data_IF_607397205977
#
_entry.id   IF_607397205977
#
_cell.length_a   1.000
_cell.length_b   1.000
_cell.length_c   1.000
_cell.angle_alpha   90.00
_cell.angle_beta   90.00
_cell.angle_gamma   90.00
#
_symmetry.space_group_name_H-M   'P 1'
#
loop_
_entity.id
_entity.type
_entity.pdbx_description
1 polymer ?
#
# COMPACT_ATOMS: atom_id res chain seq x y z
N UNK A 1 11.51 -10.33 -5.77
CA UNK A 1 11.73 -9.93 -7.47
C UNK A 1 12.84 -11.33 -7.91
N UNK A 2 13.92 -12.17 -7.83
CA UNK A 2 14.47 -13.08 -8.21
C UNK A 2 14.06 -14.41 -8.19
N UNK A 3 12.71 -14.62 -7.08
CA UNK A 3 12.46 -16.02 -7.39
C UNK A 3 11.66 -16.92 -8.15
N UNK A 4 10.91 -16.06 -9.03
CA UNK A 4 10.50 -16.64 -10.28
C UNK A 4 11.80 -17.56 -11.33
N UNK A 5 12.57 -16.47 -11.52
CA UNK A 5 14.35 -16.95 -12.28
C UNK A 5 14.74 -18.39 -11.42
N UNK A 6 14.80 -18.10 -10.13
CA UNK A 6 15.62 -19.13 -9.29
C UNK A 6 14.53 -20.44 -9.55
N UNK A 7 13.43 -20.44 -8.98
CA UNK A 7 12.04 -21.51 -9.32
C UNK A 7 12.46 -22.34 -10.83
N UNK A 8 12.54 -21.20 -11.92
CA UNK A 8 12.72 -21.37 -13.17
C UNK A 8 13.30 -22.24 -13.73
N UNK A 9 14.82 -22.11 -13.16
CA UNK A 9 16.21 -22.64 -13.36
C UNK A 9 15.80 -24.51 -12.60
N UNK A 10 15.34 -24.31 -11.20
CA UNK A 10 15.39 -25.58 -10.75
C UNK A 10 13.82 -26.38 -11.37
N UNK A 11 13.21 -25.79 -11.38
CA UNK A 11 12.02 -26.44 -11.96
C UNK A 11 11.51 -25.77 -13.30
N UNK A 12 11.61 -26.42 -14.33
CA UNK A 12 11.69 -25.76 -15.67
C UNK A 12 9.90 -25.37 -15.92
N UNK A 13 9.08 -26.63 -15.65
CA UNK A 13 7.78 -27.00 -16.16
C UNK A 13 6.94 -26.75 -14.93
N UNK A 14 7.44 -25.82 -14.06
CA UNK A 14 6.57 -25.11 -13.03
C UNK A 14 5.73 -23.95 -13.83
N UNK A 15 4.49 -23.94 -13.36
CA UNK A 15 3.74 -22.68 -13.80
C UNK A 15 3.80 -21.64 -12.61
N UNK A 16 4.47 -20.54 -12.87
CA UNK A 16 4.68 -19.08 -11.67
C UNK A 16 3.97 -18.41 -12.49
N UNK A 17 2.97 -17.74 -11.74
CA UNK A 17 2.77 -16.89 -11.64
C UNK A 17 3.18 -15.26 -10.54
N UNK A 18 3.57 -14.30 -10.69
CA UNK A 18 4.24 -13.31 -9.85
C UNK A 18 3.10 -11.94 -10.02
N UNK A 19 2.85 -11.23 -8.71
CA UNK A 19 2.41 -10.26 -8.48
C UNK A 19 2.87 -8.93 -7.78
N UNK A 20 3.07 -8.20 -8.75
CA UNK A 20 4.28 -6.98 -8.08
C UNK A 20 2.79 -5.86 -7.37
N UNK A 21 3.04 -6.09 -6.20
CA UNK A 21 2.02 -5.39 -4.86
C UNK A 21 2.74 -4.05 -5.09
N UNK A 22 3.92 -3.79 -4.72
CA UNK A 22 4.11 -1.86 -5.07
C UNK A 22 4.68 -1.70 -6.15
N UNK A 23 4.76 0.19 -6.47
CA UNK A 23 4.83 0.59 -7.94
C UNK A 23 6.12 -0.08 -8.52
N UNK A 24 5.65 -0.33 -9.59
CA UNK A 24 6.86 -0.56 -10.64
C UNK A 24 7.42 1.24 -10.97
N UNK A 25 8.76 1.18 -11.15
CA UNK A 25 9.26 2.85 -11.20
C UNK A 25 9.21 2.79 -12.72
N UNK A 26 9.38 4.21 -13.04
CA UNK A 26 9.52 4.19 -14.32
C UNK A 26 11.43 3.97 -15.14
N UNK A 27 11.04 3.95 -16.30
CA UNK A 27 12.36 3.54 -17.02
C UNK A 27 13.34 4.38 -16.63
N UNK A 28 13.45 5.59 -16.47
CA UNK A 28 13.93 6.54 -16.22
C UNK A 28 14.86 6.71 -14.92
N UNK A 29 13.87 5.96 -13.65
CA UNK A 29 14.63 5.63 -12.73
C UNK A 29 15.42 4.13 -12.34
N UNK A 30 14.26 3.26 -13.00
CA UNK A 30 14.83 1.70 -13.17
C UNK A 30 16.07 1.60 -13.73
N UNK A 31 16.59 2.45 -14.74
CA UNK A 31 17.71 2.51 -15.61
C UNK A 31 18.94 2.66 -14.58
N UNK A 32 18.52 3.14 -13.10
CA UNK A 32 19.99 3.67 -12.24
C UNK A 32 20.37 2.41 -11.41
N UNK A 33 19.54 1.75 -11.42
CA UNK A 33 19.76 0.34 -10.66
C UNK A 33 20.71 -0.71 -11.26
N UNK A 34 22.21 -1.05 -10.73
CA UNK A 34 22.99 -2.14 -11.11
C UNK A 34 22.39 -3.60 -11.77
N UNK A 35 21.65 -3.79 -10.74
CA UNK A 35 21.11 -4.94 -10.66
C UNK A 35 19.73 -5.23 -11.39
N UNK A 36 19.49 -4.04 -12.58
CA UNK A 36 18.48 -4.11 -13.28
C UNK A 36 17.57 -4.99 -14.48
N UNK A 37 19.10 -5.63 -15.01
CA UNK A 37 19.13 -6.74 -16.10
C UNK A 37 18.60 -7.83 -14.72
N UNK A 38 19.67 -8.64 -13.70
CA UNK A 38 18.93 -9.29 -13.32
C UNK A 38 17.87 -9.31 -12.71
N UNK A 39 17.50 -8.14 -12.08
CA UNK A 39 16.13 -8.18 -11.92
C UNK A 39 14.64 -8.72 -12.81
N UNK A 40 15.04 -8.07 -14.09
CA UNK A 40 14.02 -8.39 -14.79
C UNK A 40 14.16 -9.63 -15.56
N UNK A 41 14.99 -10.21 -15.71
CA UNK A 41 15.71 -12.15 -16.15
C UNK A 41 14.67 -12.78 -14.71
N UNK A 42 14.90 -12.05 -13.95
CA UNK A 42 14.05 -12.99 -12.37
C UNK A 42 12.66 -12.95 -12.80
N UNK A 43 12.01 -11.65 -12.73
CA UNK A 43 10.77 -11.30 -12.89
C UNK A 43 10.03 -12.25 -14.18
N UNK A 44 10.80 -11.80 -15.25
CA UNK A 44 10.72 -13.12 -16.41
C UNK A 44 10.97 -14.26 -16.19
N UNK A 45 11.01 -14.74 -15.45
CA UNK A 45 11.10 -16.34 -15.08
C UNK A 45 9.42 -16.89 -14.69
N UNK A 46 8.57 -16.05 -14.67
CA UNK A 46 7.20 -16.04 -14.48
C UNK A 46 6.94 -16.26 -15.62
N UNK A 47 5.33 -17.15 -15.65
CA UNK A 47 5.00 -17.26 -16.83
C UNK A 47 3.81 -16.20 -16.92
N UNK A 48 3.71 -15.76 -16.09
CA UNK A 48 2.06 -14.44 -15.58
C UNK A 48 3.33 -13.59 -15.16
N UNK A 49 3.11 -11.91 -15.07
CA UNK A 49 3.44 -11.44 -14.35
C UNK A 49 2.23 -10.43 -14.46
N UNK A 50 1.64 -9.78 -13.15
CA UNK A 50 0.72 -8.81 -12.88
C UNK A 50 1.28 -7.72 -11.62
N UNK A 51 0.09 -6.41 -11.89
CA UNK A 51 0.30 -5.06 -11.37
C UNK A 51 -1.12 -4.86 -11.02
N UNK A 52 -0.75 -4.09 -10.27
CA UNK A 52 -2.02 -3.08 -9.51
C UNK A 52 -2.57 -2.09 -10.36
N UNK A 53 -1.74 -1.55 -11.22
CA UNK A 53 -2.75 -0.89 -12.18
C UNK A 53 -2.06 -0.39 -13.67
N UNK A 54 -1.96 0.00 -14.44
CA UNK A 54 -2.19 -0.38 -16.26
C UNK A 54 -0.10 0.36 -16.47
N UNK A 55 -0.47 1.47 -15.58
CA UNK A 55 0.98 2.35 -15.59
C UNK A 55 1.84 1.73 -15.17
N UNK A 56 2.23 0.79 -13.77
CA UNK A 56 3.02 0.07 -12.93
C UNK A 56 3.44 -1.00 -14.33
N UNK A 57 2.61 -1.57 -15.05
CA UNK A 57 2.55 -2.76 -16.04
C UNK A 57 3.06 -1.94 -17.20
N UNK A 58 3.36 -0.92 -17.92
CA UNK A 58 3.75 0.15 -18.62
C UNK A 58 5.08 0.08 -18.42
N UNK A 59 5.55 1.02 -16.84
CA UNK A 59 6.76 0.80 -16.82
C UNK A 59 7.87 -0.32 -16.85
N UNK A 60 7.19 -1.35 -16.59
CA UNK A 60 7.86 -2.89 -16.35
C UNK A 60 8.33 -3.09 -17.88
N UNK A 61 6.98 -2.80 -18.89
CA UNK A 61 6.77 -3.41 -19.90
C UNK A 61 8.44 -2.36 -21.03
N UNK A 62 8.35 -1.07 -20.63
CA UNK A 62 9.08 -0.33 -21.44
C UNK A 62 10.47 -0.21 -20.52
N UNK A 63 10.86 -0.83 -19.14
CA UNK A 63 11.92 -1.30 -18.42
C UNK A 63 12.57 -2.50 -19.30
N UNK A 64 12.24 -3.58 -19.44
CA UNK A 64 12.14 -4.88 -20.45
C UNK A 64 12.60 -4.51 -21.88
N UNK A 65 11.90 -3.67 -22.78
CA UNK A 65 12.06 -3.45 -23.56
C UNK A 65 13.43 -3.13 -23.96
N UNK A 66 13.93 -1.77 -23.12
CA UNK A 66 15.00 -0.80 -23.29
C UNK A 66 16.09 -1.55 -22.41
N UNK A 67 15.88 -2.26 -21.29
CA UNK A 67 17.34 -3.05 -20.82
C UNK A 67 17.80 -3.98 -21.17
N UNK A 68 16.34 -5.20 -21.51
CA UNK A 68 17.13 -6.14 -22.22
C UNK A 68 17.04 -6.87 -24.28
N UNK A 69 16.14 -5.44 -24.33
CA UNK A 69 15.78 -5.32 -26.00
C UNK A 69 14.99 -6.43 -26.46
N UNK A 70 13.70 -6.81 -25.66
CA UNK A 70 12.80 -7.39 -26.40
C UNK A 70 11.52 -6.78 -26.44
N UNK A 71 11.10 -7.23 -27.45
CA UNK A 71 9.59 -6.62 -27.83
C UNK A 71 8.64 -7.70 -27.30
N UNK A 72 7.67 -6.63 -26.72
CA UNK A 72 6.22 -7.09 -25.96
C UNK A 72 4.94 -7.07 -27.53
N UNK A 73 4.26 -8.26 -27.73
CA UNK A 73 3.44 -8.28 -28.75
C UNK A 73 2.06 -8.65 -27.74
N UNK A 74 0.79 -7.64 -27.75
CA UNK A 74 -0.35 -7.80 -27.03
C UNK A 74 0.16 -8.20 -25.71
N UNK A 75 0.74 -7.42 -24.88
CA UNK A 75 1.22 -7.93 -23.06
C UNK A 75 1.79 -9.43 -22.99
N UNK A 76 2.46 -9.79 -24.07
CA UNK A 76 3.48 -11.06 -23.65
C UNK A 76 4.30 -11.11 -25.07
N UNK A 77 5.44 -11.63 -23.91
CA UNK A 77 6.96 -11.78 -24.55
C UNK A 77 7.64 -12.76 -24.69
N UNK A 78 8.37 -13.04 -25.68
CA UNK A 78 8.69 -14.38 -26.02
C UNK A 78 10.37 -14.29 -25.47
N UNK A 79 10.48 -15.55 -24.28
CA UNK A 79 11.88 -15.69 -24.28
C UNK A 79 11.89 -17.05 -24.25
N UNK A 80 13.22 -17.16 -25.36
CA UNK A 80 13.22 -18.33 -25.38
C UNK A 80 12.14 -19.21 -26.09
N UNK A 81 11.76 -20.51 -25.65
CA UNK A 81 10.71 -20.94 -25.82
C UNK A 81 9.63 -21.12 -24.86
N UNK A 82 9.18 -19.93 -24.34
CA UNK A 82 8.34 -19.79 -23.56
C UNK A 82 7.86 -18.29 -23.50
N UNK A 83 6.56 -18.46 -23.49
CA UNK A 83 6.09 -17.01 -23.28
C UNK A 83 5.67 -16.64 -21.96
N UNK A 84 5.80 -15.21 -21.66
CA UNK A 84 5.70 -14.43 -20.44
C UNK A 84 4.46 -13.57 -20.52
N UNK A 85 3.16 -13.41 -19.85
CA UNK A 85 2.19 -12.74 -20.37
C UNK A 85 2.56 -11.70 -18.96
N UNK A 86 2.11 -10.43 -19.12
CA UNK A 86 1.97 -8.97 -17.84
C UNK A 86 0.66 -8.13 -18.38
N UNK A 87 0.28 -8.63 -17.67
CA UNK A 87 -1.47 -7.89 -17.29
C UNK A 87 -1.18 -6.90 -16.14
N UNK A 88 -2.26 -5.90 -15.87
CA UNK A 88 -2.54 -5.08 -14.99
C UNK A 88 -4.13 -5.46 -14.13
N UNK A 89 -3.87 -6.25 -12.73
CA UNK A 89 -5.07 -6.91 -12.25
C UNK A 89 -5.06 -6.06 -10.82
N UNK A 90 -6.14 -4.97 -11.10
CA UNK A 90 -6.45 -3.85 -9.68
C UNK A 90 -6.78 -5.15 -8.92
N UNK A 91 -6.39 -5.01 -7.36
CA UNK A 91 -7.14 -5.20 -6.03
C UNK A 91 -8.41 -5.19 -6.06
N UNK A 92 -9.45 -5.70 -5.70
CA UNK A 92 -10.96 -4.87 -5.35
C UNK A 92 -10.50 -5.57 -3.52
N UNK A 93 -11.95 -5.52 -3.28
CA UNK A 93 -12.19 -6.07 -2.08
C UNK A 93 -13.62 -6.80 -1.69
N UNK A 94 -13.75 -7.38 -0.97
CA UNK A 94 -15.31 -8.46 -0.46
C UNK A 94 -16.57 -6.93 -0.25
N UNK A 95 -16.74 -6.23 -1.53
CA UNK A 95 -17.80 -5.36 -1.75
C UNK A 95 -18.85 -5.93 -0.57
N UNK A 96 -19.40 -7.46 -0.79
CA UNK A 96 -20.61 -7.57 -0.09
C UNK A 96 -20.35 -7.27 1.86
N UNK A 97 -19.68 -8.33 2.12
CA UNK A 97 -18.81 -8.44 3.41
C UNK A 97 -19.28 -6.79 3.97
N UNK A 98 -18.63 -5.70 3.11
CA UNK A 98 -18.22 -4.23 4.04
C UNK A 98 -20.06 -3.81 3.66
N UNK A 99 -20.79 -3.81 2.53
CA UNK A 99 -22.19 -3.31 2.48
C UNK A 99 -23.18 -3.69 3.17
N UNK A 100 -22.92 -5.57 3.59
CA UNK A 100 -23.67 -5.62 4.41
C UNK A 100 -23.10 -5.80 5.92
N UNK A 101 -22.52 -5.45 6.47
CA UNK A 101 -21.72 -4.97 7.40
C UNK A 101 -23.04 -4.19 8.41
N UNK A 102 -23.19 -3.57 8.06
CA UNK A 102 -24.47 -2.65 9.07
C UNK A 102 -25.99 -3.55 9.26
N UNK A 103 -25.88 -4.31 8.43
CA UNK A 103 -27.11 -5.52 9.11
C UNK A 103 -26.65 -6.86 10.31
N UNK A 104 -24.98 -6.41 10.31
CA UNK A 104 -24.47 -7.53 11.43
C UNK A 104 -25.02 -6.92 12.62
N UNK A 105 -25.37 -7.73 13.66
CA UNK A 105 -25.82 -7.48 15.64
C UNK A 105 -24.51 -6.75 15.79
N UNK A 106 -23.35 -7.65 15.22
CA UNK A 106 -22.24 -6.82 16.60
C UNK A 106 -22.07 -5.71 16.12
N UNK A 107 -21.78 -5.56 14.74
CA UNK A 107 -21.72 -4.61 14.34
C UNK A 107 -22.52 -3.04 14.73
N UNK A 108 -23.77 -3.10 14.83
CA UNK A 108 -24.54 -2.91 15.43
C UNK A 108 -24.25 -1.78 17.16
N UNK A 109 -23.86 -3.09 17.75
CA UNK A 109 -23.46 -3.06 19.17
C UNK A 109 -22.39 -2.44 19.38
N UNK A 110 -21.80 -1.97 18.24
CA UNK A 110 -19.86 -1.58 18.36
C UNK A 110 -20.70 -0.03 17.53
N UNK A 111 -21.36 -0.07 17.03
CA UNK A 111 -21.85 1.39 16.43
C UNK A 111 -22.57 1.98 17.82
N UNK A 112 -23.27 1.65 18.73
CA UNK A 112 -23.70 1.55 19.74
C UNK A 112 -22.89 2.51 20.86
N UNK A 113 -22.10 1.01 21.13
CA UNK A 113 -20.68 1.79 22.07
C UNK A 113 -19.45 3.29 21.67
N UNK A 114 -19.57 3.56 20.06
CA UNK A 114 -19.06 4.23 19.64
C UNK A 114 -19.93 5.56 19.72
N UNK A 115 -20.89 5.86 19.73
CA UNK A 115 -21.85 6.46 19.99
C UNK A 115 -21.82 7.24 21.48
N UNK A 116 -21.71 5.89 22.30
CA UNK A 116 -21.75 6.46 24.02
C UNK A 116 -20.78 7.44 24.05
N UNK A 117 -19.47 6.50 23.28
CA UNK A 117 -18.23 7.85 23.96
C UNK A 117 -17.80 8.86 22.93
N UNK A 118 -18.32 8.97 21.65
CA UNK A 118 -18.01 10.32 21.44
C UNK A 118 -19.30 11.42 21.81
N UNK A 119 -20.70 10.80 21.80
CA UNK A 119 -21.61 12.06 21.72
C UNK A 119 -22.16 12.57 20.77
N UNK A 120 -22.47 13.69 20.45
CA UNK A 120 -22.79 14.67 19.63
C UNK A 120 -21.65 14.75 18.89
N UNK A 121 -20.17 14.77 19.33
CA UNK A 121 -18.95 14.99 18.45
C UNK A 121 -18.99 14.50 17.29
N UNK A 122 -18.31 15.85 16.17
CA UNK A 122 -18.32 15.24 14.89
C UNK A 122 -16.74 14.09 14.77
N UNK A 123 -16.90 13.08 14.55
CA UNK A 123 -16.25 12.16 14.27
C UNK A 123 -15.33 11.78 13.03
N UNK A 124 -13.96 12.46 13.05
CA UNK A 124 -13.13 12.25 11.84
C UNK A 124 -12.39 10.92 12.44
N UNK A 125 -12.20 9.74 11.37
CA UNK A 125 -11.35 9.00 11.06
C UNK A 125 -10.77 8.37 10.81
N UNK A 126 -9.43 7.91 11.30
CA UNK A 126 -8.13 7.81 10.19
C UNK A 126 -7.68 6.13 11.02
N UNK A 127 -7.71 5.38 10.10
CA UNK A 127 -7.20 3.72 10.14
C UNK A 127 -5.94 4.02 9.52
N UNK A 128 -4.80 3.21 9.95
CA UNK A 128 -3.14 3.45 9.26
C UNK A 128 -2.52 1.96 9.99
N UNK A 129 -1.85 1.86 9.60
CA UNK A 129 -0.55 1.22 10.14
C UNK A 129 0.29 2.10 10.54
N UNK A 130 0.86 1.99 11.72
CA UNK A 130 1.81 2.77 12.24
C UNK A 130 3.17 2.77 11.09
N UNK A 131 3.30 3.81 10.28
CA UNK A 131 4.50 4.08 9.53
C UNK A 131 4.40 5.18 8.62
N UNK A 132 5.83 5.61 8.38
CA UNK A 132 6.08 7.37 8.49
C UNK A 132 5.38 7.60 7.50
N UNK A 133 5.38 6.56 6.13
CA UNK A 133 5.04 7.06 5.07
C UNK A 133 3.10 7.27 4.82
N UNK A 134 2.67 7.03 6.12
CA UNK A 134 1.15 7.27 6.32
C UNK A 134 0.98 8.93 6.61
N UNK A 135 1.78 9.41 7.03
CA UNK A 135 2.15 11.23 6.88
C UNK A 135 0.90 11.16 8.61
N UNK A 136 0.96 10.18 9.51
CA UNK A 136 0.61 10.15 10.51
C UNK A 136 0.60 11.61 11.42
N UNK A 137 1.77 12.08 11.51
CA UNK A 137 2.41 13.49 12.25
C UNK A 137 1.78 14.67 11.80
N UNK A 138 1.65 15.03 10.05
CA UNK A 138 1.11 15.60 9.45
C UNK A 138 -0.18 15.98 9.34
N UNK A 139 -1.15 14.73 10.24
CA UNK A 139 -2.57 14.57 10.14
C UNK A 139 -2.63 15.24 11.70
N UNK A 140 -1.85 15.11 12.44
CA UNK A 140 -2.15 15.55 13.84
C UNK A 140 -1.56 17.11 13.78
N UNK A 141 -0.93 17.61 13.38
CA UNK A 141 -0.63 18.82 12.89
C UNK A 141 -1.95 20.01 12.48
N UNK A 142 -2.24 19.04 10.96
CA UNK A 142 -2.91 20.01 10.79
C UNK A 142 -4.24 19.89 11.14
N UNK A 143 -4.67 18.56 11.60
CA UNK A 143 -6.11 18.81 12.83
C UNK A 143 -5.49 19.87 14.22
N UNK A 144 -4.13 20.16 14.48
CA UNK A 144 -3.66 21.12 15.68
C UNK A 144 -4.31 22.32 14.92
N UNK A 145 -4.06 22.64 13.53
CA UNK A 145 -3.76 23.87 12.71
C UNK A 145 -5.27 24.29 13.01
N UNK A 146 -6.39 23.10 12.22
CA UNK A 146 -7.63 23.26 12.14
C UNK A 146 -8.46 24.03 13.53
N UNK A 147 -7.90 23.20 14.49
CA UNK A 147 -8.91 23.87 15.79
C UNK A 147 -7.66 24.87 16.35
N UNK A 148 -6.81 25.36 16.01
CA UNK A 148 -6.76 27.01 16.27
C UNK A 148 -7.30 28.04 15.43
N UNK A 149 -7.49 27.67 14.14
CA UNK A 149 -8.31 28.49 13.39
C UNK A 149 -9.74 28.39 13.47
N UNK A 150 -10.44 27.81 14.15
CA UNK A 150 -11.77 27.23 14.41
C UNK A 150 -12.19 26.65 15.70
N UNK A 151 -12.22 27.85 16.71
CA UNK A 151 -12.42 27.75 17.79
C UNK A 151 -13.73 27.10 18.04
N UNK A 152 -14.93 27.39 16.98
CA UNK A 152 -16.17 26.85 17.61
C UNK A 152 -16.41 25.80 17.35
N UNK A 153 -15.40 24.75 16.92
CA UNK A 153 -15.49 22.98 17.17
C UNK A 153 -14.49 22.82 17.83
N UNK A 154 -13.71 23.33 19.35
CA UNK A 154 -13.47 22.88 20.29
C UNK A 154 -14.36 22.43 21.02
N UNK A 155 -14.68 21.12 21.50
CA UNK A 155 -15.39 20.35 22.21
C UNK A 155 -15.87 19.61 21.34
N UNK A 156 -16.54 20.19 20.24
CA UNK A 156 -17.29 19.76 19.66
C UNK A 156 -16.95 18.51 18.37
N UNK A 157 -15.56 18.26 18.20
CA UNK A 157 -15.14 17.42 16.90
C UNK A 157 -14.34 17.01 17.74
N UNK A 158 -13.96 15.27 16.98
CA UNK A 158 -12.76 14.39 17.86
C UNK A 158 -11.79 13.76 16.29
N UNK A 159 -10.74 13.73 16.73
CA UNK A 159 -10.13 12.73 15.51
C UNK A 159 -9.57 11.65 16.08
N UNK A 160 -10.70 10.30 15.84
CA UNK A 160 -10.02 9.11 16.05
C UNK A 160 -8.98 8.44 15.24
N UNK A 161 -8.22 8.21 16.16
CA UNK A 161 -7.09 7.54 14.92
C UNK A 161 -6.93 5.81 15.53
N UNK A 162 -6.83 5.05 14.81
CA UNK A 162 -6.57 3.49 15.20
C UNK A 162 -5.74 3.53 14.54
N UNK A 163 -4.43 3.03 14.75
CA UNK A 163 -2.67 3.37 14.59
C UNK A 163 -2.63 1.56 14.85
N UNK A 164 -2.70 0.73 13.94
CA UNK A 164 -2.11 -0.30 13.93
C UNK A 164 -0.42 -0.73 14.39
N UNK A 165 0.04 -0.94 15.13
CA UNK A 165 1.66 -1.39 15.53
C UNK A 165 2.30 -2.09 14.15
N UNK A 166 2.97 -1.83 13.51
CA UNK A 166 3.76 -2.66 12.09
C UNK A 166 5.50 -2.06 12.46
N UNK A 167 5.71 -3.31 12.38
CA UNK A 167 7.39 -3.71 12.11
C UNK A 167 8.30 -3.03 14.09
N UNK A 168 7.83 -3.07 15.11
CA UNK A 168 7.85 -2.86 16.32
C UNK A 168 9.64 -2.99 16.68
N UNK A 169 9.99 -3.87 15.75
CA UNK A 169 11.71 -3.98 16.09
C UNK A 169 12.67 -3.26 15.46
N UNK A 170 12.46 -2.12 14.76
CA UNK A 170 13.09 -1.16 13.93
C UNK A 170 13.03 0.37 14.66
N UNK A 171 14.05 0.61 15.30
CA UNK A 171 13.56 2.03 16.20
C UNK A 171 13.71 3.18 15.41
N UNK A 172 13.15 3.33 14.49
CA UNK A 172 12.75 4.31 13.95
C UNK A 172 11.51 4.03 14.32
N UNK A 173 10.78 2.94 14.14
CA UNK A 173 8.92 3.15 14.52
C UNK A 173 8.98 3.41 15.96
N UNK A 174 9.68 3.07 17.01
CA UNK A 174 9.55 3.15 18.30
C UNK A 174 9.61 5.03 18.36
N UNK A 175 10.64 5.75 17.36
CA UNK A 175 10.87 7.17 17.42
C UNK A 175 9.34 8.18 17.04
N UNK A 176 9.28 7.47 16.02
CA UNK A 176 7.86 7.56 15.23
C UNK A 176 6.53 7.81 16.31
N UNK A 177 5.78 6.90 17.21
CA UNK A 177 5.11 5.87 18.01
C UNK A 177 5.15 7.33 19.38
N UNK A 178 6.63 7.67 19.61
CA UNK A 178 6.84 8.48 21.15
C UNK A 178 6.59 10.25 20.13
N UNK A 179 6.73 10.55 19.38
CA UNK A 179 6.44 11.88 18.41
C UNK A 179 5.05 12.18 18.15
N UNK A 180 4.01 10.89 18.19
CA UNK A 180 2.70 10.93 17.90
C UNK A 180 1.93 10.88 18.85
N UNK A 181 2.81 10.26 20.49
CA UNK A 181 2.11 10.28 21.72
C UNK A 181 2.15 11.64 22.00
N UNK A 182 3.55 12.44 21.98
CA UNK A 182 3.80 14.09 22.31
C UNK A 182 2.74 14.93 21.70
N UNK A 183 2.58 14.82 20.75
CA UNK A 183 1.81 15.73 19.63
C UNK A 183 0.57 15.86 20.09
N UNK A 184 -0.03 14.25 20.25
CA UNK A 184 -1.22 14.04 20.62
C UNK A 184 -1.52 14.41 22.10
N UNK A 185 -0.61 14.04 23.46
CA UNK A 185 -0.16 14.87 24.04
C UNK A 185 -0.71 16.83 24.09
N UNK A 186 -0.04 17.11 23.67
CA UNK A 186 -0.24 18.59 23.46
C UNK A 186 -1.67 18.87 22.63
N UNK A 187 -2.08 18.71 21.92
CA UNK A 187 -3.37 18.69 21.03
C UNK A 187 -4.30 18.85 22.28
N UNK A 188 -4.56 17.61 22.79
CA UNK A 188 -5.74 17.44 24.25
C UNK A 188 -5.41 18.20 25.55
N UNK A 189 -4.10 18.95 25.43
CA UNK A 189 -3.59 19.73 26.65
C UNK A 189 -3.95 21.46 26.12
N UNK A 190 -4.50 21.54 25.05
CA UNK A 190 -4.93 22.77 25.04
C UNK A 190 -6.25 22.95 25.09
#
# INVERSE_FOLDING_TARGET
MLLPGMLREKFPNLHIGYFQHIPFPSHELFRILPERVEILNGLLGADFVAFHIHDYMRHFISAVERVLHLDFKLDEVQINNRVTRVEALPMGINYESYHKASENKEVHQAIERTRKLFGEHKLILSVDRLDYSKGILHRLRGFATFLEHHAEYHGKVTLAMVIVPSRDHVGSYAELKTKIDEEIGSINGR
#
